data_IF_900836500759
#
_entry.id   IF_900836500759
#
_cell.length_a   1.000
_cell.length_b   1.000
_cell.length_c   1.000
_cell.angle_alpha   90.00
_cell.angle_beta   90.00
_cell.angle_gamma   90.00
#
_symmetry.space_group_name_H-M   'P 1'
#
loop_
_entity.id
_entity.type
_entity.pdbx_description
1 polymer ?
#
# COMPACT_ATOMS: atom_id res chain seq x y z
N UNK A 1 58.21 -17.20 -61.34
CA UNK A 1 58.73 -16.06 -61.29
C UNK A 1 58.70 -15.08 -61.93
N UNK A 2 58.64 -13.61 -61.47
CA UNK A 2 58.55 -12.44 -61.77
C UNK A 2 57.27 -11.98 -61.94
N UNK A 3 56.67 -10.59 -61.34
CA UNK A 3 55.96 -9.14 -61.59
C UNK A 3 55.94 -8.92 -62.93
N UNK A 4 55.00 -8.01 -63.34
CA UNK A 4 55.06 -6.15 -62.84
C UNK A 4 53.43 -5.83 -62.35
N UNK A 5 53.44 -5.15 -60.51
CA UNK A 5 53.64 -3.51 -60.59
C UNK A 5 52.29 -2.95 -61.09
N UNK A 6 51.35 -2.29 -60.43
CA UNK A 6 50.77 -1.10 -61.08
C UNK A 6 50.50 -0.34 -59.57
N UNK A 7 50.58 0.54 -59.18
CA UNK A 7 50.58 2.45 -58.57
C UNK A 7 49.63 1.72 -57.25
N UNK A 8 50.27 2.69 -55.98
CA UNK A 8 49.63 2.91 -55.05
C UNK A 8 49.90 4.75 -55.05
N UNK A 9 49.53 5.21 -54.87
CA UNK A 9 49.63 6.52 -54.12
C UNK A 9 48.38 7.22 -54.27
N UNK A 10 47.59 8.23 -52.95
CA UNK A 10 46.55 9.07 -53.04
C UNK A 10 45.44 8.29 -52.06
N UNK A 11 45.10 8.72 -50.88
CA UNK A 11 43.85 8.37 -49.82
C UNK A 11 44.70 7.60 -48.57
N UNK A 12 45.95 8.44 -48.24
CA UNK A 12 46.34 8.20 -46.34
C UNK A 12 46.51 9.82 -46.23
N UNK A 13 45.77 10.47 -46.38
CA UNK A 13 45.26 11.98 -45.92
C UNK A 13 43.93 12.08 -44.91
N UNK A 14 43.25 11.26 -45.18
CA UNK A 14 41.71 11.57 -44.61
C UNK A 14 41.32 10.76 -43.44
N UNK A 15 41.59 10.19 -42.90
CA UNK A 15 41.01 8.77 -42.09
C UNK A 15 41.78 9.17 -40.72
N UNK A 16 42.87 10.10 -40.75
CA UNK A 16 43.32 10.73 -39.11
C UNK A 16 43.22 11.41 -38.64
N UNK A 17 42.09 12.64 -39.59
CA UNK A 17 41.78 13.70 -39.03
C UNK A 17 40.16 14.01 -38.57
N UNK A 18 39.34 13.01 -38.68
CA UNK A 18 38.42 12.80 -37.95
C UNK A 18 37.99 12.14 -36.62
N UNK A 19 39.12 10.66 -36.39
CA UNK A 19 39.41 10.24 -35.27
C UNK A 19 40.20 11.44 -34.17
N UNK A 20 41.00 12.57 -34.64
CA UNK A 20 41.31 13.28 -34.00
C UNK A 20 39.91 14.26 -33.15
N UNK A 21 38.84 15.00 -34.69
CA UNK A 21 37.94 15.56 -34.23
C UNK A 21 36.93 14.78 -32.88
N UNK A 22 36.77 14.01 -32.83
CA UNK A 22 36.14 13.03 -31.81
C UNK A 22 36.49 12.91 -30.59
N UNK A 23 38.05 12.90 -30.28
CA UNK A 23 38.53 12.64 -29.09
C UNK A 23 38.83 14.40 -28.16
N UNK A 24 38.49 15.38 -28.84
CA UNK A 24 38.65 16.88 -28.67
C UNK A 24 37.51 17.39 -28.55
N UNK A 25 36.43 16.66 -28.85
CA UNK A 25 34.90 16.45 -28.54
C UNK A 25 34.50 15.77 -26.67
N UNK A 26 35.44 15.11 -26.27
CA UNK A 26 34.89 14.66 -24.63
C UNK A 26 36.23 15.04 -23.91
N UNK A 27 37.09 15.93 -24.41
CA UNK A 27 37.80 16.75 -23.03
C UNK A 27 37.20 17.80 -23.19
N UNK A 28 36.45 19.23 -23.48
CA UNK A 28 36.17 20.63 -23.51
C UNK A 28 34.91 20.17 -22.70
N UNK A 29 34.15 19.85 -21.91
CA UNK A 29 33.04 19.84 -21.26
C UNK A 29 33.38 20.64 -19.93
N UNK A 30 34.26 21.13 -19.62
CA UNK A 30 34.55 21.92 -17.96
C UNK A 30 35.11 23.37 -18.25
N UNK A 31 34.27 24.17 -18.49
CA UNK A 31 34.85 25.49 -17.75
C UNK A 31 33.35 26.23 -18.00
N UNK A 32 33.32 27.32 -16.59
CA UNK A 32 32.23 28.28 -16.83
C UNK A 32 30.81 28.49 -16.18
N UNK A 33 30.94 27.70 -14.89
CA UNK A 33 29.63 28.46 -13.87
C UNK A 33 30.07 29.71 -13.79
N UNK A 34 29.73 30.66 -13.95
CA UNK A 34 30.12 32.11 -13.53
C UNK A 34 28.26 32.08 -12.64
N UNK A 35 29.15 32.27 -10.98
CA UNK A 35 28.36 32.97 -9.92
C UNK A 35 27.15 33.63 -9.80
N UNK A 36 25.93 33.20 -9.45
CA UNK A 36 24.90 34.01 -7.97
C UNK A 36 25.17 33.58 -7.19
N UNK A 37 25.37 34.19 -6.12
CA UNK A 37 25.36 33.85 -4.39
C UNK A 37 26.38 33.76 -3.97
N UNK A 38 27.55 34.90 -3.75
CA UNK A 38 28.27 34.68 -2.53
C UNK A 38 27.67 34.92 -1.90
N UNK A 39 27.32 34.08 -0.53
CA UNK A 39 26.83 34.69 0.63
C UNK A 39 28.17 34.14 1.76
N UNK A 40 28.66 34.66 2.62
CA UNK A 40 29.45 34.66 3.53
C UNK A 40 29.00 33.62 4.66
N UNK A 41 29.48 32.61 4.89
CA UNK A 41 29.26 31.27 5.99
C UNK A 41 29.87 32.40 7.58
N UNK A 42 28.82 33.22 8.09
CA UNK A 42 29.23 33.72 9.27
C UNK A 42 28.92 32.31 10.38
N UNK A 43 29.90 32.34 10.69
CA UNK A 43 29.82 31.56 12.25
C UNK A 43 29.20 31.92 13.16
N UNK A 44 27.65 31.64 13.04
CA UNK A 44 27.21 32.20 14.30
C UNK A 44 26.81 30.55 15.50
N UNK A 45 26.67 30.72 16.50
CA UNK A 45 26.61 29.97 17.49
C UNK A 45 25.33 29.55 17.37
N UNK A 46 24.97 28.24 17.26
CA UNK A 46 23.33 27.55 17.89
C UNK A 46 22.77 28.47 18.94
N UNK A 47 21.88 29.30 18.60
CA UNK A 47 20.81 29.76 19.59
C UNK A 47 19.81 28.75 19.99
N UNK A 48 19.59 28.16 20.78
CA UNK A 48 18.87 27.37 20.95
C UNK A 48 17.15 27.28 21.02
N UNK A 49 16.97 27.88 20.07
CA UNK A 49 15.47 28.21 20.17
C UNK A 49 14.54 27.37 19.40
N UNK A 50 14.43 25.96 19.67
CA UNK A 50 13.80 25.28 19.34
C UNK A 50 12.45 25.80 18.63
N UNK A 51 11.89 25.62 17.59
CA UNK A 51 10.56 26.33 17.29
C UNK A 51 9.62 25.65 18.05
N UNK A 52 8.66 26.52 18.90
CA UNK A 52 7.39 25.55 19.45
C UNK A 52 6.80 24.44 18.65
N UNK A 53 6.66 23.28 18.94
CA UNK A 53 5.63 22.05 18.38
C UNK A 53 4.45 22.55 17.84
N UNK A 54 4.29 22.52 16.13
CA UNK A 54 3.79 22.89 15.48
C UNK A 54 1.98 22.07 15.99
N UNK A 55 1.14 23.43 16.38
CA UNK A 55 -0.32 23.21 16.54
C UNK A 55 -0.78 21.81 15.75
N UNK A 56 -1.77 21.08 16.40
CA UNK A 56 -2.55 20.06 15.59
C UNK A 56 -2.61 20.33 14.45
N UNK A 57 -3.31 21.23 14.62
CA UNK A 57 -4.20 22.25 13.03
C UNK A 57 -2.94 22.61 12.36
N UNK A 58 -1.91 23.08 12.40
CA UNK A 58 -0.94 23.13 11.60
C UNK A 58 -0.40 21.71 11.12
N UNK A 59 -0.18 20.75 12.19
CA UNK A 59 0.48 19.77 11.34
C UNK A 59 -0.61 19.14 10.09
N UNK A 60 -1.83 19.31 10.80
CA UNK A 60 -2.53 18.42 9.78
C UNK A 60 -3.29 19.32 8.19
N UNK A 61 -2.81 20.79 8.31
CA UNK A 61 -2.50 21.87 7.52
C UNK A 61 -1.59 21.47 6.54
N UNK A 62 -0.45 20.89 7.34
CA UNK A 62 0.26 21.12 6.16
C UNK A 62 0.95 19.42 5.67
N UNK A 63 -0.03 18.47 6.42
CA UNK A 63 -0.44 17.19 5.50
C UNK A 63 -1.37 17.62 4.67
N UNK A 64 -2.40 17.78 4.69
CA UNK A 64 -3.12 18.37 3.31
C UNK A 64 -2.49 19.03 2.29
N UNK A 65 -1.37 20.20 2.61
CA UNK A 65 -0.51 20.78 1.79
C UNK A 65 0.29 19.95 0.93
N UNK A 66 0.41 18.83 1.50
CA UNK A 66 1.60 17.73 0.68
C UNK A 66 0.96 16.95 -0.37
N UNK A 67 -0.30 16.94 -0.48
CA UNK A 67 -1.00 16.36 -1.65
C UNK A 67 -1.17 17.20 -2.97
N UNK A 68 -0.68 16.63 -4.10
CA UNK A 68 -0.78 17.59 -5.64
C UNK A 68 -1.94 16.61 -6.08
N UNK A 69 -2.98 17.50 -5.85
CA UNK A 69 -4.76 16.71 -7.14
C UNK A 69 -4.58 16.54 -8.32
N UNK A 70 -3.46 17.75 -8.81
CA UNK A 70 -3.31 17.33 -10.45
C UNK A 70 -2.52 16.24 -10.90
N UNK A 71 -1.27 15.59 -9.90
CA UNK A 71 -0.68 14.31 -9.84
C UNK A 71 -1.21 13.48 -9.54
N UNK A 72 -2.18 13.66 -8.48
CA UNK A 72 -2.98 12.12 -8.38
C UNK A 72 -4.11 12.05 -9.10
N UNK A 73 -4.60 12.44 -9.61
CA UNK A 73 -6.01 12.65 -10.89
C UNK A 73 -5.21 11.59 -11.88
N UNK A 74 -4.39 11.99 -12.19
CA UNK A 74 -3.30 11.63 -13.26
C UNK A 74 -3.00 10.04 -13.40
N UNK A 75 -2.40 9.53 -12.08
CA UNK A 75 -2.25 8.37 -11.11
C UNK A 75 -3.56 7.94 -11.75
N UNK A 76 -4.50 8.18 -10.37
CA UNK A 76 -5.90 7.52 -10.77
C UNK A 76 -6.60 6.87 -12.09
N UNK A 77 -6.33 8.22 -13.20
CA UNK A 77 -7.17 8.09 -14.57
C UNK A 77 -6.05 6.84 -15.54
N UNK A 78 -4.64 6.37 -14.65
CA UNK A 78 -4.20 5.10 -15.42
C UNK A 78 -4.36 4.22 -15.24
N UNK A 79 -4.41 4.07 -13.34
CA UNK A 79 -4.59 2.97 -12.29
C UNK A 79 -6.11 2.55 -13.08
N UNK A 80 -7.26 3.17 -13.06
CA UNK A 80 -8.44 2.78 -13.27
C UNK A 80 -8.36 2.05 -14.61
N UNK A 81 -7.50 2.11 -15.67
CA UNK A 81 -7.71 1.51 -17.24
C UNK A 81 -7.13 -0.73 -16.52
N UNK A 82 -6.78 -0.42 -15.32
CA UNK A 82 -5.89 -2.13 -14.94
C UNK A 82 -6.90 -2.26 -14.06
N UNK A 83 -7.05 -1.94 -13.01
CA UNK A 83 -7.52 -1.87 -11.56
C UNK A 83 -8.89 -1.04 -11.40
N UNK A 84 -10.26 -2.06 -10.35
CA UNK A 84 -11.56 -1.98 -10.70
C UNK A 84 -11.89 -2.69 -9.12
N UNK A 85 -12.68 -1.98 -8.47
CA UNK A 85 -12.61 -2.54 -7.26
C UNK A 85 -14.12 -3.61 -7.52
N UNK A 86 -14.65 -3.41 -8.01
CA UNK A 86 -15.80 -4.02 -8.95
C UNK A 86 -15.46 -5.55 -9.36
N UNK A 87 -14.12 -5.93 -10.08
CA UNK A 87 -13.63 -6.79 -10.63
C UNK A 87 -12.79 -7.42 -9.63
N UNK A 88 -12.32 -6.79 -8.74
CA UNK A 88 -11.13 -7.22 -8.31
C UNK A 88 -11.23 -7.81 -6.40
N UNK A 89 -12.38 -7.20 -5.99
CA UNK A 89 -12.72 -7.14 -4.53
C UNK A 89 -14.18 -8.07 -4.55
N UNK A 90 -14.45 -8.80 -4.91
CA UNK A 90 -15.87 -9.64 -5.30
C UNK A 90 -16.18 -10.80 -4.01
N UNK A 91 -17.51 -9.76 -3.81
CA UNK A 91 -17.96 -10.55 -2.21
C UNK A 91 -17.65 -12.29 -2.62
N UNK A 92 -17.09 -13.01 -1.33
CA UNK A 92 -17.30 -14.39 -1.73
C UNK A 92 -18.45 -15.25 -1.60
N UNK A 93 -19.71 -14.76 -1.35
CA UNK A 93 -20.61 -15.23 -0.92
C UNK A 93 -21.45 -15.25 -2.44
N UNK A 94 -20.72 -14.00 -3.08
CA UNK A 94 -21.37 -14.37 -4.81
C UNK A 94 -20.92 -14.46 -5.88
N UNK A 95 -19.96 -15.82 -5.12
CA UNK A 95 -19.14 -16.56 -6.00
C UNK A 95 -20.11 -17.38 -6.64
N UNK A 96 -21.64 -18.35 -6.15
CA UNK A 96 -22.15 -19.27 -6.97
C UNK A 96 -22.98 -18.49 -8.07
N UNK A 97 -23.48 -17.73 -7.84
CA UNK A 97 -24.36 -16.70 -8.83
C UNK A 97 -23.43 -16.42 -9.86
N UNK A 98 -21.97 -15.59 -9.36
CA UNK A 98 -21.42 -15.42 -10.70
C UNK A 98 -20.58 -16.42 -11.32
N UNK A 99 -20.53 -17.77 -11.39
CA UNK A 99 -20.49 -19.16 -12.03
C UNK A 99 -21.18 -19.04 -12.67
N UNK A 100 -22.80 -19.08 -12.15
CA UNK A 100 -23.64 -19.40 -13.20
C UNK A 100 -24.07 -18.59 -13.74
N UNK A 101 -24.09 -17.13 -13.71
CA UNK A 101 -24.72 -16.08 -14.67
C UNK A 101 -23.40 -15.48 -15.02
N UNK A 102 -22.39 -15.33 -14.97
CA UNK A 102 -21.10 -14.49 -15.28
C UNK A 102 -20.26 -15.68 -16.72
N UNK A 103 -20.12 -14.84 -17.36
CA UNK A 103 -18.81 -15.63 -18.20
C UNK A 103 -17.61 -15.13 -17.98
N UNK A 104 -16.70 -16.27 -17.19
CA UNK A 104 -15.63 -16.05 -16.55
C UNK A 104 -14.20 -15.44 -17.37
N UNK A 105 -14.80 -14.97 -18.55
CA UNK A 105 -13.20 -14.70 -19.50
C UNK A 105 -13.81 -13.22 -19.53
N UNK A 106 -15.24 -13.12 -19.85
CA UNK A 106 -15.06 -11.84 -20.06
C UNK A 106 -16.04 -11.04 -19.44
N UNK A 107 -16.68 -11.32 -18.51
CA UNK A 107 -17.21 -10.60 -17.29
C UNK A 107 -18.65 -10.22 -17.87
N UNK A 108 -19.37 -10.68 -18.65
CA UNK A 108 -20.35 -10.24 -19.05
C UNK A 108 -21.75 -11.44 -18.79
N UNK A 109 -22.93 -11.40 -18.84
CA UNK A 109 -23.96 -12.29 -18.45
C UNK A 109 -24.12 -13.03 -19.39
N UNK A 110 -23.94 -14.69 -19.07
CA UNK A 110 -24.23 -15.72 -19.96
C UNK A 110 -25.30 -15.97 -21.15
N UNK A 111 -26.42 -15.39 -20.31
CA UNK A 111 -27.81 -15.16 -21.32
C UNK A 111 -27.71 -13.97 -21.90
N UNK A 112 -26.66 -12.88 -22.15
CA UNK A 112 -26.41 -11.54 -23.16
C UNK A 112 -26.52 -12.54 -25.00
N UNK A 113 -26.94 -11.26 -25.48
CA UNK A 113 -26.76 -11.88 -27.30
C UNK A 113 -25.26 -11.65 -27.38
N UNK A 114 -24.74 -12.61 -28.10
CA UNK A 114 -23.59 -12.59 -28.67
C UNK A 114 -22.75 -11.35 -29.37
N UNK A 115 -23.84 -10.65 -29.89
CA UNK A 115 -23.86 -9.57 -30.02
C UNK A 115 -23.78 -8.16 -30.05
N UNK A 116 -24.18 -8.56 -28.72
CA UNK A 116 -24.97 -7.60 -27.44
C UNK A 116 -24.65 -7.48 -26.19
N UNK A 117 -23.27 -8.27 -25.71
CA UNK A 117 -23.20 -8.63 -24.56
C UNK A 117 -23.44 -7.75 -23.42
N UNK A 118 -23.76 -8.03 -21.98
CA UNK A 118 -24.35 -7.36 -21.22
C UNK A 118 -23.52 -7.49 -20.16
N UNK A 119 -22.92 -6.70 -19.33
CA UNK A 119 -21.81 -6.66 -18.30
C UNK A 119 -23.00 -7.27 -17.14
N UNK A 120 -21.85 -8.07 -16.38
CA UNK A 120 -22.33 -8.85 -15.19
C UNK A 120 -22.52 -8.02 -14.09
N UNK A 121 -23.54 -7.53 -13.87
CA UNK A 121 -23.87 -6.75 -12.86
C UNK A 121 -24.72 -7.24 -11.64
N UNK A 122 -24.45 -8.67 -11.60
CA UNK A 122 -25.02 -9.50 -10.41
C UNK A 122 -24.42 -9.93 -8.87
N UNK A 123 -22.89 -9.21 -9.48
CA UNK A 123 -21.99 -9.91 -8.25
C UNK A 123 -21.69 -7.91 -7.73
N UNK A 124 -21.37 -8.30 -6.79
CA UNK A 124 -21.27 -6.60 -5.40
C UNK A 124 -19.77 -6.91 -5.20
N UNK A 125 -19.11 -5.29 -4.63
CA UNK A 125 -17.93 -5.53 -4.06
C UNK A 125 -18.14 -4.45 -2.62
N UNK A 126 -17.28 -5.35 -1.70
CA UNK A 126 -17.26 -4.20 -0.27
C UNK A 126 -16.72 -2.81 -0.56
N UNK A 127 -16.34 -2.47 -1.35
CA UNK A 127 -15.51 -1.49 -1.52
C UNK A 127 -16.24 -0.57 -1.90
N UNK A 128 -15.78 1.17 -1.25
CA UNK A 128 -17.15 2.37 -1.70
C UNK A 128 -15.73 3.42 -1.97
N UNK A 129 -15.93 4.21 -1.65
CA UNK A 129 -15.17 5.70 -2.08
C UNK A 129 -14.29 6.32 -0.46
N UNK A 130 -13.56 6.46 -0.58
CA UNK A 130 -13.01 6.48 0.66
C UNK A 130 -11.96 8.29 1.00
N UNK A 131 -11.90 9.01 1.75
CA UNK A 131 -11.53 10.25 1.48
C UNK A 131 -10.12 10.03 1.57
N UNK A 132 -9.28 9.35 3.00
CA UNK A 132 -7.99 8.91 3.51
C UNK A 132 -8.17 7.43 3.43
N UNK A 133 -7.13 6.99 2.79
CA UNK A 133 -6.43 5.43 2.72
C UNK A 133 -5.23 5.30 3.17
N UNK A 134 -5.18 4.56 4.74
CA UNK A 134 -3.47 4.21 4.62
C UNK A 134 -3.28 3.07 3.87
N UNK A 135 -2.19 2.79 3.44
CA UNK A 135 -1.73 1.41 3.33
C UNK A 135 -0.38 0.82 3.47
N UNK A 136 -0.41 0.06 4.66
CA UNK A 136 0.38 -0.50 5.45
C UNK A 136 1.13 -1.59 5.11
N UNK A 137 2.63 -1.27 4.38
CA UNK A 137 3.65 -2.73 4.05
C UNK A 137 3.93 -3.32 5.46
N UNK A 138 5.08 -3.93 5.35
CA UNK A 138 5.22 -4.99 6.43
C UNK A 138 6.83 -4.62 6.92
N UNK A 139 7.82 -3.93 6.55
CA UNK A 139 8.53 -3.31 6.58
C UNK A 139 9.08 -3.26 8.46
N UNK A 140 10.30 -3.89 8.69
CA UNK A 140 10.93 -3.50 9.78
C UNK A 140 10.97 -1.84 10.57
N UNK A 141 10.92 -0.71 9.12
CA UNK A 141 10.66 0.28 9.39
C UNK A 141 9.98 0.83 10.65
N UNK A 142 8.43 0.05 10.60
CA UNK A 142 7.83 0.46 11.56
C UNK A 142 7.73 0.65 13.08
N UNK A 143 8.95 -0.60 13.21
CA UNK A 143 9.33 -0.80 15.08
C UNK A 143 9.79 0.66 15.82
N UNK A 144 8.74 0.91 16.52
CA UNK A 144 8.99 2.25 17.40
C UNK A 144 9.02 3.64 16.40
N UNK A 145 8.25 3.54 15.46
CA UNK A 145 7.58 4.72 14.84
C UNK A 145 6.21 5.32 15.44
N UNK A 146 5.67 4.93 16.00
CA UNK A 146 4.24 5.65 16.94
C UNK A 146 3.70 6.00 16.00
N UNK A 147 3.76 5.08 14.84
CA UNK A 147 2.37 5.18 13.48
C UNK A 147 1.03 5.02 13.70
N UNK A 148 0.78 4.29 14.76
CA UNK A 148 0.00 3.32 15.04
C UNK A 148 -1.67 4.21 14.90
N UNK A 149 -1.49 5.14 15.91
CA UNK A 149 -2.65 6.16 15.74
C UNK A 149 -2.68 6.77 14.52
N UNK A 150 -2.26 7.51 13.84
CA UNK A 150 -1.87 7.96 12.61
C UNK A 150 -2.73 6.99 11.88
N UNK A 151 -2.19 5.61 10.93
CA UNK A 151 -2.73 4.71 10.87
C UNK A 151 -4.46 4.41 10.96
N UNK A 152 -4.54 4.49 12.49
CA UNK A 152 -5.73 4.23 12.69
C UNK A 152 -7.01 5.06 12.52
N UNK A 153 -6.45 6.51 12.36
CA UNK A 153 -7.05 7.85 12.26
C UNK A 153 -7.56 7.99 10.70
N UNK A 154 -7.03 7.55 9.78
CA UNK A 154 -7.23 7.00 8.24
C UNK A 154 -9.01 6.65 7.89
N UNK A 155 -9.55 6.68 7.01
CA UNK A 155 -10.92 6.45 6.87
C UNK A 155 -10.83 5.19 6.48
N UNK A 156 -10.04 4.72 5.83
CA UNK A 156 -9.42 2.89 5.30
C UNK A 156 -8.22 2.58 5.51
N UNK A 157 -8.39 1.20 5.82
CA UNK A 157 -6.69 0.61 6.52
C UNK A 157 -6.82 -0.26 5.61
N UNK A 158 -5.47 -0.67 4.30
CA UNK A 158 -5.26 -1.59 3.78
C UNK A 158 -3.75 -2.50 4.28
N UNK A 159 -4.00 -3.37 4.59
CA UNK A 159 -2.78 -4.14 4.59
C UNK A 159 -2.70 -5.52 3.73
N UNK A 160 -1.40 -5.80 3.86
CA UNK A 160 -0.94 -7.02 3.09
C UNK A 160 -0.11 -8.35 3.77
N UNK A 161 -1.18 -9.60 3.60
CA UNK A 161 -1.01 -10.56 3.71
C UNK A 161 -1.48 -11.02 5.18
N UNK A 162 -2.19 -10.17 6.27
CA UNK A 162 -3.04 -10.45 7.06
C UNK A 162 -1.40 -10.83 8.21
N UNK A 163 -0.74 -9.41 8.36
CA UNK A 163 0.20 -9.70 9.54
C UNK A 163 -0.40 -9.46 11.14
N UNK A 164 0.16 -9.53 11.75
CA UNK A 164 -0.04 -9.86 13.17
C UNK A 164 -0.30 -8.07 13.56
N UNK A 165 -0.70 -7.62 14.03
CA UNK A 165 -1.37 -6.35 14.47
C UNK A 165 -1.31 -6.05 16.03
N UNK A 166 -1.94 -6.42 17.11
CA UNK A 166 -1.65 -6.56 18.38
C UNK A 166 -0.38 -6.43 18.89
N UNK A 167 0.24 -7.01 18.58
CA UNK A 167 1.92 -6.93 20.09
C UNK A 167 2.35 -5.77 19.22
N UNK A 168 2.30 -5.21 18.12
CA UNK A 168 2.71 -4.17 17.50
C UNK A 168 1.40 -2.86 17.37
N UNK A 169 0.32 -2.71 17.93
CA UNK A 169 -0.46 -2.00 17.67
C UNK A 169 -0.20 -0.04 17.94
N UNK A 170 0.79 0.40 18.68
CA UNK A 170 1.64 1.74 18.88
C UNK A 170 2.16 2.03 17.36
N UNK A 171 2.55 0.82 16.84
CA UNK A 171 3.23 1.47 15.81
C UNK A 171 2.96 1.24 14.70
N UNK A 172 2.03 0.09 14.51
CA UNK A 172 1.50 -0.44 13.05
C UNK A 172 -0.21 -0.23 12.85
N UNK A 173 -0.92 0.18 14.07
CA UNK A 173 -2.14 0.68 14.47
C UNK A 173 -3.08 -0.92 14.70
N UNK A 174 -4.27 -0.65 14.87
CA UNK A 174 -4.93 -2.01 15.70
C UNK A 174 -5.90 -2.29 14.59
N UNK A 175 -6.72 -1.44 13.81
CA UNK A 175 -7.21 -1.43 12.28
C UNK A 175 -6.96 -2.26 10.89
N UNK A 176 -7.82 -2.97 10.70
CA UNK A 176 -7.79 -3.60 9.15
C UNK A 176 -9.18 -3.26 8.66
N UNK A 177 -9.37 -2.61 7.36
CA UNK A 177 -10.63 -2.52 6.70
C UNK A 177 -10.50 -3.60 5.26
N UNK A 178 -9.23 -3.65 5.03
CA UNK A 178 -8.98 -4.37 3.45
C UNK A 178 -7.54 -5.43 4.10
N UNK A 179 -7.15 -6.46 3.66
CA UNK A 179 -6.19 -7.39 3.37
C UNK A 179 -6.00 -7.86 2.17
N UNK A 180 -5.42 -7.72 1.24
CA UNK A 180 -4.46 -8.48 0.22
C UNK A 180 -4.00 -9.66 0.44
N UNK A 181 -4.43 -11.03 0.15
CA UNK A 181 -3.67 -12.06 0.67
C UNK A 181 -3.05 -12.55 -0.72
N UNK A 182 -1.69 -13.00 -1.05
CA UNK A 182 -1.10 -13.75 -1.87
C UNK A 182 -1.46 -15.45 -1.54
N UNK A 183 -1.03 -16.27 -3.02
CA UNK A 183 -0.95 -17.71 -2.97
C UNK A 183 -0.32 -18.25 -1.67
N UNK A 184 0.62 -17.40 -1.69
CA UNK A 184 1.79 -18.43 -0.16
C UNK A 184 1.09 -18.02 0.93
N UNK A 185 0.56 -16.72 1.08
CA UNK A 185 0.03 -16.83 2.34
C UNK A 185 -1.20 -17.41 2.84
N UNK A 186 -2.44 -17.57 1.71
CA UNK A 186 -3.50 -18.34 1.44
C UNK A 186 -3.16 -19.87 1.98
N UNK A 187 -2.06 -20.42 1.74
CA UNK A 187 -1.77 -21.61 2.11
C UNK A 187 -1.56 -21.70 3.48
N UNK A 188 -0.61 -20.90 3.83
CA UNK A 188 -0.28 -20.76 5.54
C UNK A 188 -1.43 -20.78 6.23
N UNK A 189 -2.41 -19.68 6.19
CA UNK A 189 -3.58 -19.39 6.59
C UNK A 189 -4.38 -20.55 6.58
N UNK A 190 -4.92 -21.48 5.51
CA UNK A 190 -5.58 -22.50 5.51
C UNK A 190 -4.73 -23.45 6.64
N UNK A 191 -3.68 -24.09 6.77
CA UNK A 191 -3.19 -25.00 6.96
C UNK A 191 -2.97 -24.82 8.45
N UNK A 192 -2.92 -22.85 9.33
CA UNK A 192 -3.06 -22.95 10.23
C UNK A 192 -4.33 -23.09 11.09
N UNK A 193 -5.36 -22.15 10.40
CA UNK A 193 -6.83 -23.25 10.30
C UNK A 193 -7.30 -24.61 10.63
N UNK A 194 -6.26 -25.57 9.90
CA UNK A 194 -6.72 -26.97 9.46
C UNK A 194 -6.03 -27.39 11.04
N UNK A 195 -5.09 -26.93 11.58
CA UNK A 195 -3.91 -27.04 12.25
C UNK A 195 -4.24 -28.46 13.42
N UNK A 196 -4.05 -29.46 13.91
CA UNK A 196 -4.44 -30.17 15.12
C UNK A 196 -3.86 -29.01 16.43
N UNK A 197 -2.76 -28.34 16.07
CA UNK A 197 -2.35 -27.33 17.19
C UNK A 197 -3.14 -26.25 17.66
N UNK A 198 -4.18 -26.24 18.45
CA UNK A 198 -5.33 -25.44 19.20
C UNK A 198 -4.58 -24.14 19.17
N UNK A 199 -3.66 -23.24 20.10
CA UNK A 199 -3.16 -22.83 19.67
C UNK A 199 -2.76 -21.85 18.51
N UNK A 200 -2.21 -22.17 17.64
CA UNK A 200 -1.95 -21.80 16.10
C UNK A 200 -2.86 -21.30 15.79
N UNK A 201 -4.45 -22.74 15.52
CA UNK A 201 -5.58 -22.33 15.05
C UNK A 201 -6.04 -20.95 15.66
N UNK A 202 -6.16 -21.17 17.19
CA UNK A 202 -6.89 -20.11 17.82
C UNK A 202 -6.07 -18.84 17.63
N UNK A 203 -5.17 -18.39 17.27
CA UNK A 203 -4.01 -17.01 16.73
C UNK A 203 -4.58 -16.55 15.39
N UNK A 204 -4.80 -17.61 14.41
CA UNK A 204 -5.02 -17.43 13.39
C UNK A 204 -6.17 -16.86 13.41
N UNK A 205 -7.48 -17.82 14.11
CA UNK A 205 -8.81 -17.03 14.35
C UNK A 205 -9.19 -15.77 14.75
N UNK A 206 -7.80 -15.60 15.74
CA UNK A 206 -7.95 -14.04 16.07
C UNK A 206 -7.65 -12.74 15.60
N UNK A 207 -6.78 -13.18 14.63
CA UNK A 207 -6.20 -12.44 13.44
C UNK A 207 -7.40 -11.97 12.75
N UNK A 208 -7.96 -12.94 11.99
CA UNK A 208 -9.32 -13.02 11.04
C UNK A 208 -10.48 -12.20 12.00
N UNK A 209 -10.51 -12.37 12.93
CA UNK A 209 -11.57 -11.74 13.66
C UNK A 209 -11.09 -10.24 14.03
N UNK A 210 -10.11 -9.80 14.21
CA UNK A 210 -9.13 -8.80 14.82
C UNK A 210 -10.11 -7.52 14.70
N UNK A 211 -10.65 -7.21 12.70
CA UNK A 211 -11.18 -5.91 12.85
C UNK A 211 -12.37 -6.22 12.74
N UNK A 212 -14.01 -5.65 12.81
CA UNK A 212 -14.93 -6.18 12.60
C UNK A 212 -15.59 -5.34 10.60
N UNK A 213 -15.80 -6.74 10.17
CA UNK A 213 -16.17 -5.62 9.21
C UNK A 213 -15.15 -5.69 7.99
N UNK A 214 -13.47 -5.91 8.58
CA UNK A 214 -12.44 -6.46 7.25
C UNK A 214 -12.78 -7.27 6.34
N UNK A 215 -12.25 -6.88 5.42
CA UNK A 215 -12.10 -7.50 3.68
C UNK A 215 -10.66 -8.52 3.84
N UNK A 216 -11.22 -9.58 3.88
CA UNK A 216 -10.00 -10.76 3.57
C UNK A 216 -10.50 -11.19 2.24
N UNK A 217 -9.67 -10.60 1.22
CA UNK A 217 -9.52 -10.52 -0.50
C UNK A 217 -7.81 -11.65 -0.83
N UNK A 218 -8.33 -12.27 -1.51
CA UNK A 218 -7.34 -13.11 -2.40
C UNK A 218 -7.32 -12.45 -3.67
N UNK A 219 -6.20 -12.39 -4.17
CA UNK A 219 -5.85 -10.93 -5.55
C UNK A 219 -4.77 -11.85 -6.46
N UNK A 220 -5.08 -13.09 -6.69
CA UNK A 220 -4.76 -13.41 -8.41
C UNK A 220 -5.56 -14.87 -8.68
N UNK A 221 -4.96 -15.11 -9.62
CA UNK A 221 -6.40 -15.92 -10.38
C UNK A 221 -6.68 -16.74 -9.95
N UNK A 222 -8.47 -16.69 -9.86
CA UNK A 222 -9.23 -17.23 -8.95
C UNK A 222 -9.82 -18.43 -9.83
N UNK A 223 -10.68 -18.38 -11.05
CA UNK A 223 -11.33 -19.69 -11.65
C UNK A 223 -10.36 -20.33 -12.22
N UNK A 224 -10.11 -21.59 -12.22
CA UNK A 224 -9.69 -22.87 -11.93
C UNK A 224 -8.22 -22.88 -11.53
N UNK A 225 -8.32 -22.15 -10.00
CA UNK A 225 -7.31 -22.47 -9.53
C UNK A 225 -7.56 -22.69 -8.09
N UNK A 226 -6.48 -23.32 -7.13
CA UNK A 226 -6.45 -24.01 -5.90
C UNK A 226 -7.39 -23.20 -4.94
N UNK A 227 -7.03 -21.67 -5.24
CA UNK A 227 -7.58 -21.03 -4.70
C UNK A 227 -8.86 -20.78 -3.67
N UNK A 228 -9.84 -21.39 -4.34
CA UNK A 228 -11.45 -21.47 -4.69
C UNK A 228 -11.62 -22.89 -3.32
N UNK A 229 -11.07 -23.74 -3.37
CA UNK A 229 -11.34 -24.70 -1.94
C UNK A 229 -10.56 -23.79 -0.75
N UNK A 230 -9.39 -23.46 -0.78
CA UNK A 230 -8.98 -22.46 0.46
C UNK A 230 -9.67 -21.54 0.77
N UNK A 231 -10.40 -20.61 -0.17
CA UNK A 231 -11.26 -19.68 0.61
C UNK A 231 -12.63 -19.80 1.16
N UNK A 232 -12.90 -21.70 0.29
CA UNK A 232 -14.19 -22.11 1.08
C UNK A 232 -13.77 -22.80 2.53
N UNK A 233 -12.39 -23.07 2.83
CA UNK A 233 -11.59 -23.49 4.07
C UNK A 233 -11.93 -22.12 4.77
N UNK A 234 -11.64 -21.21 4.75
CA UNK A 234 -11.19 -19.64 5.22
C UNK A 234 -12.85 -18.99 5.33
N UNK A 235 -13.43 -19.12 4.74
CA UNK A 235 -15.02 -18.62 4.62
C UNK A 235 -16.00 -19.44 5.69
N UNK A 236 -15.51 -21.07 5.68
CA UNK A 236 -16.14 -22.04 6.78
C UNK A 236 -16.03 -21.67 8.32
N UNK A 237 -14.58 -21.69 8.65
CA UNK A 237 -14.08 -21.47 9.84
C UNK A 237 -14.37 -19.98 10.00
N UNK A 238 -14.65 -18.99 9.20
CA UNK A 238 -14.68 -17.50 9.57
C UNK A 238 -16.65 -17.49 10.22
N UNK A 239 -17.08 -18.61 9.33
CA UNK A 239 -18.75 -18.89 9.84
C UNK A 239 -18.93 -19.63 10.68
N UNK A 240 -18.36 -20.55 10.90
CA UNK A 240 -18.06 -21.42 12.35
C UNK A 240 -17.99 -20.74 13.40
N UNK A 241 -17.47 -20.10 13.42
CA UNK A 241 -16.70 -19.04 15.08
C UNK A 241 -17.58 -17.62 14.76
N UNK A 242 -18.46 -17.71 13.74
CA UNK A 242 -19.00 -16.46 14.19
C UNK A 242 -18.28 -15.13 13.82
N UNK A 243 -17.34 -14.65 13.40
CA UNK A 243 -16.33 -13.74 12.75
C UNK A 243 -17.19 -12.93 11.93
N UNK A 244 -16.96 -11.64 11.79
CA UNK A 244 -17.39 -10.33 10.98
C UNK A 244 -16.69 -10.24 9.78
N UNK A 245 -15.45 -10.88 9.87
CA UNK A 245 -14.89 -10.88 8.61
C UNK A 245 -15.64 -11.23 7.48
N UNK A 246 -14.68 -10.07 6.15
CA UNK A 246 -16.11 -10.40 5.25
C UNK A 246 -15.14 -11.24 4.07
N UNK A 247 -15.53 -12.72 3.21
CA UNK A 247 -14.22 -12.77 2.21
C UNK A 247 -14.42 -12.43 1.25
N UNK A 248 -13.78 -11.83 0.50
CA UNK A 248 -13.88 -11.92 -1.07
C UNK A 248 -12.48 -12.22 -2.02
N UNK A 249 -13.52 -12.55 -3.07
CA UNK A 249 -12.42 -12.85 -4.56
C UNK A 249 -12.55 -12.08 -5.80
N UNK A 250 -11.57 -12.70 -6.63
CA UNK A 250 -11.11 -11.55 -7.58
C UNK A 250 -11.76 -12.23 -9.16
N UNK A 251 -11.78 -11.18 -9.71
CA UNK A 251 -12.22 -12.22 -10.96
C UNK A 251 -11.24 -11.51 -12.31
N UNK A 252 -10.55 -10.34 -12.01
CA UNK A 252 -9.06 -10.22 -12.53
C UNK A 252 -8.01 -10.33 -11.86
N UNK A 253 -7.18 -10.66 -12.07
CA UNK A 253 -5.82 -10.83 -11.16
C UNK A 253 -4.82 -9.61 -10.82
N UNK A 254 -4.65 -9.24 -9.93
CA UNK A 254 -3.65 -8.77 -9.61
C UNK A 254 -2.14 -8.09 -10.70
N UNK A 255 -2.63 -9.91 -11.39
CA UNK A 255 -0.83 -9.56 -12.31
C UNK A 255 -1.44 -9.20 -13.36
N UNK A 256 -2.09 -9.06 -13.72
CA UNK A 256 -2.81 -8.24 -14.63
C UNK A 256 -2.61 -7.05 -15.53
N UNK A 257 -2.43 -6.44 -14.37
CA UNK A 257 -1.77 -4.67 -14.68
C UNK A 257 -0.40 -4.20 -14.55
N UNK A 258 0.21 -5.62 -15.15
CA UNK A 258 1.92 -5.57 -16.13
C UNK A 258 1.84 -4.39 -15.96
N UNK A 259 1.59 -3.53 -17.20
CA UNK A 259 1.46 -2.64 -17.88
C UNK A 259 1.08 -1.38 -17.04
N UNK A 260 0.52 -0.97 -16.16
CA UNK A 260 0.27 -0.28 -15.33
C UNK A 260 1.60 0.63 -14.79
N UNK A 261 2.70 0.17 -14.54
CA UNK A 261 3.49 0.68 -14.74
C UNK A 261 4.69 1.56 -15.18
N UNK A 262 4.75 0.80 -16.40
CA UNK A 262 4.95 1.04 -17.80
C UNK A 262 4.39 2.37 -18.10
N UNK A 263 3.29 2.30 -17.91
CA UNK A 263 2.45 4.14 -18.11
C UNK A 263 3.16 4.90 -17.29
N UNK A 264 2.93 4.85 -15.95
CA UNK A 264 2.80 5.55 -14.86
C UNK A 264 4.32 6.05 -14.93
N UNK A 265 5.15 5.16 -14.70
CA UNK A 265 6.75 5.99 -14.39
C UNK A 265 7.77 5.58 -15.72
N UNK A 266 7.26 4.70 -16.83
CA UNK A 266 7.96 4.29 -17.75
C UNK A 266 9.09 2.75 -17.18
N UNK A 267 8.42 2.39 -15.99
CA UNK A 267 9.35 1.03 -15.85
C UNK A 267 9.07 -0.16 -16.13
N UNK A 268 9.25 -1.18 -16.99
CA UNK A 268 8.71 -2.42 -16.81
C UNK A 268 9.23 -3.24 -15.27
N UNK A 269 8.34 -3.77 -14.46
CA UNK A 269 8.22 -4.94 -13.64
C UNK A 269 8.08 -6.06 -14.00
N UNK A 270 8.90 -7.46 -13.92
CA UNK A 270 8.57 -8.64 -13.91
C UNK A 270 7.12 -9.00 -12.84
N UNK A 271 7.11 -8.76 -11.70
CA UNK A 271 6.55 -8.50 -10.36
C UNK A 271 6.27 -7.27 -9.84
N UNK A 272 5.25 -7.11 -10.00
CA UNK A 272 4.91 -6.23 -8.44
C UNK A 272 4.64 -6.33 -7.30
N UNK A 273 5.23 -5.73 -6.48
CA UNK A 273 4.98 -6.86 -4.96
C UNK A 273 3.10 -6.67 -4.51
N UNK A 274 2.99 -7.37 -3.38
CA UNK A 274 1.34 -7.18 -3.06
C UNK A 274 0.84 -5.19 -2.44
N UNK A 275 2.38 -5.08 -1.69
CA UNK A 275 2.35 -3.62 -1.66
C UNK A 275 1.79 -2.56 -2.88
N UNK A 276 2.56 -2.90 -3.45
CA UNK A 276 2.66 -1.89 -5.02
C UNK A 276 1.09 -2.23 -5.40
N UNK A 277 0.75 -3.28 -5.42
CA UNK A 277 -0.63 -3.57 -6.27
C UNK A 277 -1.64 -3.41 -5.62
N UNK A 278 -1.33 -3.04 -4.09
CA UNK A 278 -2.57 -2.58 -3.23
C UNK A 278 -2.76 -1.06 -3.32
N UNK A 279 -1.26 -0.42 -3.42
CA UNK A 279 -1.68 1.15 -3.20
C UNK A 279 -2.25 1.35 -5.01
N UNK A 280 -2.29 0.55 -6.16
CA UNK A 280 -2.88 0.59 -7.06
C UNK A 280 -3.93 0.66 -7.37
N UNK A 281 -4.58 -0.53 -6.28
CA UNK A 281 -5.96 -0.62 -6.29
C UNK A 281 -6.79 0.73 -5.52
N UNK A 282 -6.08 0.92 -4.31
CA UNK A 282 -6.87 1.93 -3.37
C UNK A 282 -6.80 3.32 -4.21
N UNK A 283 -5.83 3.86 -5.49
CA UNK A 283 -5.74 5.17 -6.17
C UNK A 283 -7.01 5.20 -6.83
N UNK A 284 -7.84 3.76 -6.66
CA UNK A 284 -8.77 3.76 -8.01
C UNK A 284 -10.65 4.05 -7.14
N UNK A 285 -10.47 4.31 -5.74
CA UNK A 285 -11.39 4.63 -4.34
C UNK A 285 -10.95 5.43 -3.09
N UNK A 286 -9.80 6.13 -3.45
CA UNK A 286 -9.33 6.61 -2.34
C UNK A 286 -8.93 7.89 -3.28
N UNK A 287 -9.11 8.72 -2.39
CA UNK A 287 -8.98 10.70 -2.50
C UNK A 287 -7.32 10.99 -2.45
N UNK A 288 -6.85 10.58 -1.35
CA UNK A 288 -5.26 10.58 -0.62
C UNK A 288 -4.74 9.39 -0.21
N UNK A 289 -3.60 8.82 -0.27
CA UNK A 289 -2.96 8.17 0.43
C UNK A 289 -1.50 8.40 1.15
N UNK A 290 -1.68 7.73 2.48
CA UNK A 290 -0.47 7.68 2.85
C UNK A 290 -0.09 6.41 2.87
N UNK A 291 1.20 6.23 3.06
CA UNK A 291 2.29 4.53 2.81
C UNK A 291 2.95 4.90 3.69
N UNK A 292 2.79 3.50 5.18
CA UNK A 292 3.59 3.47 5.90
C UNK A 292 4.43 1.93 5.34
N UNK A 293 5.86 1.69 6.30
CA UNK A 293 6.29 0.44 6.31
C UNK A 293 6.28 -0.19 4.89
N UNK A 294 6.90 0.92 3.94
CA UNK A 294 7.60 0.80 2.36
C UNK A 294 8.94 0.96 2.82
N UNK A 295 10.05 0.28 3.19
CA UNK A 295 11.50 0.47 2.75
C UNK A 295 12.07 -0.74 2.90
N UNK A 296 13.09 -1.37 1.88
CA UNK A 296 13.13 -2.37 1.57
C UNK A 296 14.98 -2.70 2.24
N UNK A 297 15.51 -1.16 2.36
CA UNK A 297 16.81 -1.12 3.15
C UNK A 297 16.81 -2.13 4.42
N UNK A 298 18.01 -2.57 4.66
CA UNK A 298 18.31 -3.12 6.13
C UNK A 298 19.24 -2.33 7.01
N UNK A 299 19.08 -1.45 6.54
CA UNK A 299 19.54 -0.18 7.47
C UNK A 299 19.03 1.01 7.56
N UNK A 300 18.55 1.63 8.93
CA UNK A 300 17.76 3.23 8.64
C UNK A 300 18.94 4.22 9.95
N UNK A 301 19.11 5.28 9.44
CA UNK A 301 19.85 6.25 10.38
C UNK A 301 21.22 5.06 11.27
N UNK A 302 21.55 4.24 10.62
CA UNK A 302 22.44 3.03 11.44
C UNK A 302 21.85 2.17 12.35
N UNK A 303 20.90 1.82 12.13
CA UNK A 303 20.05 0.83 13.08
C UNK A 303 19.54 -0.25 12.34
N UNK A 304 19.83 -1.68 12.38
CA UNK A 304 19.24 -2.49 11.74
C UNK A 304 17.94 -2.40 11.60
N UNK A 305 16.96 -2.65 10.39
CA UNK A 305 15.63 -2.83 10.11
C UNK A 305 15.83 -4.48 9.71
N UNK A 306 14.62 -4.84 10.09
CA UNK A 306 14.17 -6.24 9.63
C UNK A 306 13.19 -6.25 8.72
N UNK A 307 13.04 -7.37 7.63
CA UNK A 307 12.17 -7.04 6.63
C UNK A 307 11.39 -7.22 6.86
N UNK A 308 10.73 -8.02 8.18
CA UNK A 308 9.26 -7.21 8.67
C UNK A 308 9.38 -7.28 10.25
N UNK A 309 8.26 -6.76 10.44
CA UNK A 309 8.21 -5.94 11.89
C UNK A 309 7.65 -6.95 12.67
N UNK A 310 7.40 -8.24 12.30
CA UNK A 310 6.88 -9.48 13.28
C UNK A 310 7.29 -10.80 13.02
N UNK A 311 8.52 -11.12 12.15
CA UNK A 311 8.99 -12.23 12.07
C UNK A 311 10.59 -12.23 11.33
N UNK A 312 11.35 -12.98 10.95
CA UNK A 312 12.63 -13.37 10.68
C UNK A 312 12.53 -13.77 9.39
N UNK A 313 11.82 -13.44 8.64
CA UNK A 313 11.30 -14.10 7.05
C UNK A 313 12.85 -12.96 6.04
N UNK A 314 13.30 -13.50 5.02
CA UNK A 314 14.24 -12.76 4.11
C UNK A 314 13.45 -12.07 3.48
N UNK A 315 13.74 -11.15 2.57
CA UNK A 315 13.25 -10.34 1.40
C UNK A 315 12.66 -11.44 -0.01
N UNK A 316 11.38 -11.45 -0.64
CA UNK A 316 11.19 -12.41 -1.79
C UNK A 316 12.39 -12.00 -3.32
N UNK A 317 12.83 -12.60 -3.92
CA UNK A 317 14.00 -12.09 -4.86
C UNK A 317 12.71 -11.97 -5.97
N UNK A 318 11.42 -11.74 -6.30
CA UNK A 318 10.55 -12.50 -6.96
C UNK A 318 10.67 -10.72 -7.77
N UNK A 319 10.71 -9.24 -6.75
CA UNK A 319 10.21 -8.25 -6.59
C UNK A 319 11.59 -7.33 -6.29
N UNK A 320 11.36 -6.24 -7.36
CA UNK A 320 12.57 -5.09 -7.48
C UNK A 320 12.15 -4.00 -6.15
N UNK A 321 12.24 -4.45 -5.24
CA UNK A 321 11.61 -3.58 -4.25
C UNK A 321 12.63 -2.25 -4.01
N UNK A 322 14.02 -2.34 -4.17
CA UNK A 322 14.63 -0.74 -4.61
C UNK A 322 14.12 0.06 -5.60
N UNK A 323 13.45 -0.43 -6.35
CA UNK A 323 13.10 0.56 -7.79
C UNK A 323 11.76 0.86 -7.52
N UNK A 324 10.75 -0.18 -6.62
CA UNK A 324 9.78 0.01 -5.90
C UNK A 324 9.29 1.21 -4.94
N UNK A 325 10.25 1.02 -4.42
CA UNK A 325 10.72 2.73 -3.13
C UNK A 325 11.24 3.66 -3.58
N UNK A 326 12.26 3.29 -4.65
CA UNK A 326 12.74 4.77 -5.50
C UNK A 326 11.36 5.06 -6.52
N UNK A 327 10.36 4.71 -6.79
CA UNK A 327 9.09 5.10 -7.40
C UNK A 327 8.12 6.03 -6.31
N UNK A 328 7.91 5.20 -4.92
CA UNK A 328 7.07 5.61 -3.94
C UNK A 328 8.32 7.02 -3.45
N UNK A 329 9.30 6.90 -3.68
CA UNK A 329 9.74 8.41 -2.86
C UNK A 329 9.84 9.08 -4.16
N UNK A 330 9.51 8.98 -5.24
CA UNK A 330 8.84 10.09 -6.44
C UNK A 330 7.81 10.69 -6.22
N UNK A 331 6.92 9.70 -6.20
CA UNK A 331 5.60 9.39 -5.48
C UNK A 331 5.13 10.57 -4.62
N UNK A 332 5.92 10.40 -3.65
CA UNK A 332 5.99 11.30 -2.75
C UNK A 332 5.95 12.67 -2.90
N UNK A 333 7.48 13.04 -3.42
CA UNK A 333 7.98 14.04 -4.01
C UNK A 333 6.91 14.91 -4.81
N UNK A 334 6.16 14.22 -5.52
CA UNK A 334 5.15 14.78 -6.62
C UNK A 334 3.91 15.07 -6.05
N UNK A 335 4.27 14.60 -4.91
CA UNK A 335 2.76 15.02 -3.86
C UNK A 335 1.43 14.17 -4.23
N UNK A 336 1.90 13.05 -4.84
CA UNK A 336 0.72 11.86 -5.45
C UNK A 336 0.62 10.44 -4.03
N UNK A 337 1.62 10.75 -3.22
CA UNK A 337 1.00 10.01 -1.97
C UNK A 337 2.13 10.46 -0.92
N UNK A 338 1.65 10.42 0.33
CA UNK A 338 2.65 10.65 1.63
C UNK A 338 3.32 9.60 1.90
N UNK A 339 4.23 9.03 1.52
CA UNK A 339 5.42 8.06 2.07
C UNK A 339 6.13 8.52 3.19
N UNK A 340 5.59 7.75 4.73
CA UNK A 340 6.10 7.60 5.55
C UNK A 340 7.11 6.69 6.22
N UNK A 341 8.35 7.23 6.10
CA UNK A 341 9.73 6.39 6.25
C UNK A 341 10.11 7.07 7.63
N UNK A 342 10.14 6.37 8.75
CA UNK A 342 10.47 6.41 10.22
C UNK A 342 9.68 6.81 11.12
N UNK A 343 9.73 7.59 12.13
CA UNK A 343 8.67 8.28 12.84
C UNK A 343 7.30 8.67 12.81
N UNK A 344 6.31 8.76 13.83
CA UNK A 344 4.93 9.63 12.65
C UNK A 344 5.40 10.65 13.88
N UNK A 345 4.58 11.93 13.91
CA UNK A 345 4.63 12.74 15.05
C UNK A 345 3.19 12.86 14.98
N UNK A 346 3.00 12.28 16.00
CA UNK A 346 1.37 12.30 16.84
C UNK A 346 1.53 12.07 18.28
N UNK A 347 1.98 13.35 19.04
CA UNK A 347 2.40 12.93 20.59
C UNK A 347 0.39 13.01 20.85
N UNK A 348 0.90 11.87 20.99
CA UNK A 348 -0.65 10.91 22.07
C UNK A 348 -0.88 11.37 23.23
N UNK A 349 -0.51 12.65 23.79
CA UNK A 349 -1.12 13.28 24.89
C UNK A 349 -2.20 14.24 24.72
N UNK A 350 -2.50 14.49 22.98
CA UNK A 350 -3.51 14.85 22.78
C UNK A 350 -4.74 14.49 22.38
N UNK A 351 -4.82 13.20 21.68
CA UNK A 351 -6.33 12.46 21.72
C UNK A 351 -6.85 12.33 22.73
N UNK A 352 -6.68 12.73 23.94
CA UNK A 352 -7.61 12.44 25.28
C UNK A 352 -8.67 13.27 25.38
N UNK A 353 -8.58 14.82 24.19
CA UNK A 353 -9.13 15.69 24.70
C UNK A 353 -10.64 16.17 23.60
N UNK A 354 -11.55 14.93 23.46
CA UNK A 354 -12.78 14.78 22.63
C UNK A 354 -13.56 13.38 23.15
N UNK A 355 -14.01 13.33 24.30
CA UNK A 355 -15.67 12.58 24.28
C UNK A 355 -16.52 14.45 24.27
N UNK A 356 -17.72 13.66 23.50
CA UNK A 356 -18.81 14.66 23.61
C UNK A 356 -19.15 14.11 24.71
N UNK A 357 -20.38 15.19 25.14
CA UNK A 357 -21.52 15.05 26.13
C UNK A 357 -21.45 14.41 27.55
N UNK A 358 -20.93 15.90 28.32
CA UNK A 358 -21.60 15.72 29.65
C UNK A 358 -23.36 16.33 29.62
N UNK A 359 -23.51 15.34 30.33
CA UNK A 359 -24.84 15.87 30.76
C UNK A 359 -25.32 16.82 32.24
N UNK A 360 -25.90 18.11 31.22
CA UNK A 360 -26.38 19.49 31.96
C UNK A 360 -27.51 18.96 32.86
N UNK A 361 -26.78 19.05 34.16
CA UNK A 361 -28.29 19.39 35.31
C UNK A 361 -29.36 20.34 34.92
N UNK A 362 -30.43 19.41 35.23
CA UNK A 362 -31.83 19.85 35.75
C UNK A 362 -32.18 20.16 37.13
N UNK A 363 -32.56 21.37 37.53
CA UNK A 363 -32.75 21.67 39.12
C UNK A 363 -33.58 20.96 39.87
N UNK A 364 -33.57 20.37 40.87
CA UNK A 364 -34.22 20.57 42.40
C UNK A 364 -36.35 20.21 42.10
N UNK A 365 -36.16 18.76 42.81
CA UNK A 365 -37.51 18.86 43.93
C UNK A 365 -37.15 18.33 45.40
N UNK A 366 -37.60 18.44 46.51
CA UNK A 366 -36.93 17.52 47.52
C UNK A 366 -37.68 16.92 47.65
N UNK A 367 -37.48 15.88 48.25
CA UNK A 367 -38.15 14.85 49.54
C UNK A 367 -37.23 14.11 49.95
N UNK A 368 -36.75 13.85 51.42
CA UNK A 368 -36.78 12.76 52.33
C UNK A 368 -37.80 11.80 52.49
N UNK A 369 -37.10 11.03 52.82
CA UNK A 369 -37.87 9.49 53.46
C UNK A 369 -37.29 8.75 53.37
N UNK A 370 -36.66 7.91 53.71
CA UNK A 370 -36.50 6.69 54.92
C UNK A 370 -36.43 5.35 54.37
N UNK A 371 -35.54 4.69 54.83
CA UNK A 371 -35.22 3.10 55.52
C UNK A 371 -36.09 2.13 54.46
N UNK A 372 -35.38 0.87 53.65
CA UNK A 372 -34.86 -0.45 54.31
C UNK A 372 -33.72 -0.93 53.15
N UNK A 373 -32.74 -1.84 53.59
CA UNK A 373 -32.94 -3.31 54.54
C UNK A 373 -33.41 -4.04 52.11
N UNK A 374 -32.84 -4.79 52.22
CA UNK A 374 -31.78 -6.22 51.91
C UNK A 374 -31.20 -6.42 50.75
N UNK A 375 -30.61 -7.18 51.17
CA UNK A 375 -29.66 -8.72 50.14
C UNK A 375 -30.95 -8.75 48.92
N UNK A 376 -29.95 -9.08 47.51
CA UNK A 376 -29.83 -10.28 46.73
C UNK A 376 -28.47 -9.88 46.18
#
# INVERSE_FOLDING_TARGET
MIRPLFHATVFAGVGMITIGLLYVYKLTGTLQLNRVFTRRLNLTTPDDSRPPPASIEQLMAAREAHFNMTNIWKVQNISRKYFNPKLHIIYFSDFHVFLEKCDPQTFTLRNSHPRRPRPCNVVHTPIKHYRTCAVVGNSGILLHSSCGAEIDAHEFVIRSNLPPVSPYRTDVGSRTDLTSINVKRLVQITEALQSFNATRRKAMLARLGQTPGMVFSYSFGFVGSNAKRRMHIVDAAIKKNNLSTITAFPFRSFLDSKRLYTELVGKQWGFASTGLNTFALASTFCDTISMYGFYPMSTYQNKPVPYHYYDNMPPSDRHDFDAEYAMLRQMDEDGVIRHVVGKCNIDSENLTAHSPVGYVNGTKSKRRLLQHRTFI
#
